data_IF_342797600956
#
_entry.id   IF_342797600956
#
_cell.length_a   1.000
_cell.length_b   1.000
_cell.length_c   1.000
_cell.angle_alpha   90.00
_cell.angle_beta   90.00
_cell.angle_gamma   90.00
#
_symmetry.space_group_name_H-M   'P 1'
#
loop_
_entity.id
_entity.type
_entity.pdbx_description
1 polymer ?
#
# COMPACT_ATOMS: atom_id res chain seq x y z
N UNK A 1 -6.57 43.68 9.10
CA UNK A 1 -7.91 43.49 8.75
C UNK A 1 -8.44 42.51 10.39
N UNK A 2 -9.10 42.44 11.14
CA UNK A 2 -9.18 41.54 11.83
C UNK A 2 -10.32 40.45 11.43
N UNK A 3 -10.11 39.21 11.19
CA UNK A 3 -11.20 38.25 10.83
C UNK A 3 -12.58 38.44 11.51
N UNK A 4 -13.89 38.55 10.99
CA UNK A 4 -14.90 38.86 11.84
C UNK A 4 -15.44 37.00 12.02
N UNK A 5 -15.40 36.97 13.51
CA UNK A 5 -15.26 35.87 14.41
C UNK A 5 -17.42 35.76 14.32
N UNK A 6 -17.73 34.54 14.10
CA UNK A 6 -18.81 33.97 13.64
C UNK A 6 -18.94 32.71 14.68
N UNK A 7 -20.16 32.77 15.58
CA UNK A 7 -20.53 31.51 16.22
C UNK A 7 -22.15 31.23 15.59
N UNK A 8 -22.10 30.18 15.25
CA UNK A 8 -23.52 28.90 15.00
C UNK A 8 -23.67 28.05 15.92
N UNK A 9 -24.79 27.92 16.91
CA UNK A 9 -25.24 26.63 17.55
C UNK A 9 -26.29 25.78 16.71
N UNK A 10 -25.98 24.70 16.75
CA UNK A 10 -26.49 23.40 16.34
C UNK A 10 -27.05 22.69 17.55
N UNK A 11 -28.11 21.84 17.20
CA UNK A 11 -29.25 21.13 18.21
C UNK A 11 -28.72 19.99 17.56
N UNK A 12 -28.27 18.90 18.53
CA UNK A 12 -28.10 17.51 17.98
C UNK A 12 -28.66 16.68 18.74
N UNK A 13 -29.69 15.58 18.52
CA UNK A 13 -29.47 14.03 18.85
C UNK A 13 -28.52 13.52 19.85
N UNK A 14 -29.16 12.84 20.88
CA UNK A 14 -27.91 12.53 21.57
C UNK A 14 -26.90 10.43 20.47
N UNK A 15 -27.48 10.35 19.93
CA UNK A 15 -27.23 9.61 18.51
C UNK A 15 -26.20 10.42 17.76
N UNK A 16 -26.60 11.21 17.24
CA UNK A 16 -26.24 11.98 16.20
C UNK A 16 -24.35 12.65 17.21
N UNK A 17 -25.01 13.19 18.02
CA UNK A 17 -23.85 13.69 18.76
C UNK A 17 -22.61 12.34 19.02
N UNK A 18 -22.79 11.48 19.36
CA UNK A 18 -21.98 10.16 19.52
C UNK A 18 -21.51 9.95 18.10
N UNK A 19 -22.65 9.39 16.44
CA UNK A 19 -21.69 9.72 15.72
C UNK A 19 -20.67 10.64 15.51
N UNK A 20 -21.09 11.44 15.69
CA UNK A 20 -20.02 13.20 15.48
C UNK A 20 -18.62 13.21 16.45
N UNK A 21 -18.46 12.57 17.55
CA UNK A 21 -17.40 12.11 18.75
C UNK A 21 -17.02 11.02 18.20
N UNK A 22 -17.45 9.95 17.56
CA UNK A 22 -16.68 8.71 16.86
C UNK A 22 -15.85 9.00 15.43
N UNK A 23 -16.39 9.64 14.84
CA UNK A 23 -15.72 10.18 13.87
C UNK A 23 -14.94 10.76 14.22
N UNK A 24 -15.18 11.69 14.86
CA UNK A 24 -13.70 12.96 15.61
C UNK A 24 -12.94 12.05 15.84
N UNK A 25 -12.62 11.39 16.47
CA UNK A 25 -12.00 10.13 17.01
C UNK A 25 -10.84 9.42 15.52
N UNK A 26 -11.82 9.32 14.89
CA UNK A 26 -11.12 8.35 13.84
C UNK A 26 -10.49 9.59 12.99
N UNK A 27 -11.07 10.70 12.75
CA UNK A 27 -10.37 12.08 12.34
C UNK A 27 -8.78 12.48 12.89
N UNK A 28 -9.24 12.58 13.81
CA UNK A 28 -7.61 12.80 14.72
C UNK A 28 -6.67 12.27 14.77
N UNK A 29 -6.74 10.92 14.04
CA UNK A 29 -5.63 10.34 13.96
C UNK A 29 -4.48 9.77 15.39
N UNK A 30 -5.31 9.93 16.57
CA UNK A 30 -4.20 9.72 17.96
C UNK A 30 -4.03 11.36 18.12
N UNK A 31 -4.39 12.40 18.01
CA UNK A 31 -4.68 13.87 18.02
C UNK A 31 -5.96 13.97 19.10
N UNK A 32 -5.77 15.06 19.98
CA UNK A 32 -7.19 15.85 20.09
C UNK A 32 -7.40 17.05 19.16
N UNK A 33 -9.06 16.57 18.96
CA UNK A 33 -9.43 17.74 18.33
C UNK A 33 -10.53 18.47 18.89
N UNK A 34 -11.00 19.23 18.46
CA UNK A 34 -11.84 20.11 18.94
C UNK A 34 -13.21 19.53 18.29
N UNK A 35 -14.18 18.91 18.82
CA UNK A 35 -15.75 18.82 18.07
C UNK A 35 -16.18 19.87 17.17
N UNK A 36 -15.78 21.32 16.97
CA UNK A 36 -15.89 22.05 16.04
C UNK A 36 -14.95 22.10 14.93
N UNK A 37 -14.31 21.71 15.06
CA UNK A 37 -12.99 21.57 14.29
C UNK A 37 -13.19 20.53 13.56
N UNK A 38 -13.83 19.61 13.66
CA UNK A 38 -14.15 18.20 12.66
C UNK A 38 -15.68 18.73 12.51
N UNK A 39 -16.53 19.30 12.88
CA UNK A 39 -17.83 19.92 12.07
C UNK A 39 -17.45 20.96 11.10
N UNK A 40 -16.72 21.88 11.40
CA UNK A 40 -16.29 22.79 10.50
C UNK A 40 -15.19 21.93 9.11
N UNK A 41 -14.87 20.89 9.08
CA UNK A 41 -14.28 19.93 8.30
C UNK A 41 -15.62 19.11 7.60
N UNK A 42 -16.73 18.78 8.05
CA UNK A 42 -17.64 18.08 7.65
C UNK A 42 -17.77 19.13 7.02
N UNK A 43 -18.39 20.25 7.21
CA UNK A 43 -18.85 21.46 6.66
C UNK A 43 -18.87 21.74 5.32
N UNK A 44 -17.17 22.13 5.68
CA UNK A 44 -16.32 22.57 4.43
C UNK A 44 -15.92 21.57 3.37
N UNK A 45 -16.47 20.24 3.84
CA UNK A 45 -15.84 19.08 2.73
C UNK A 45 -17.07 18.87 2.27
N UNK A 46 -18.23 19.23 2.55
CA UNK A 46 -20.06 18.80 2.14
C UNK A 46 -20.11 17.43 2.52
N UNK A 47 -19.80 17.07 3.83
CA UNK A 47 -20.35 15.77 4.55
C UNK A 47 -21.38 16.21 5.50
N UNK A 48 -22.15 16.84 5.48
CA UNK A 48 -23.49 16.90 6.26
C UNK A 48 -24.34 15.77 6.26
N UNK A 49 -24.54 14.47 6.70
CA UNK A 49 -25.59 13.92 7.45
C UNK A 49 -26.89 13.86 6.21
N UNK A 50 -26.54 14.25 5.39
CA UNK A 50 -27.67 12.99 3.94
C UNK A 50 -27.07 12.58 2.90
N UNK A 51 -25.83 11.49 3.07
CA UNK A 51 -25.76 10.42 1.91
C UNK A 51 -26.12 9.59 2.74
N UNK A 52 -27.66 9.20 3.20
CA UNK A 52 -28.03 7.79 3.60
C UNK A 52 -27.58 6.60 2.54
N UNK A 53 -26.78 7.15 1.73
CA UNK A 53 -26.47 6.31 0.60
C UNK A 53 -25.12 5.70 0.12
N UNK A 54 -24.06 6.17 1.08
CA UNK A 54 -22.62 5.22 1.69
C UNK A 54 -22.53 4.49 2.45
N UNK A 55 -22.62 3.20 3.01
CA UNK A 55 -21.52 2.38 3.22
C UNK A 55 -20.13 2.24 3.41
N UNK A 56 -19.75 4.03 3.38
CA UNK A 56 -18.31 4.22 2.63
C UNK A 56 -17.53 3.86 3.83
N UNK A 57 -17.78 3.65 5.60
CA UNK A 57 -16.36 4.24 6.38
C UNK A 57 -15.85 2.13 6.34
N UNK A 58 -17.18 1.51 6.52
CA UNK A 58 -17.06 -0.18 6.53
C UNK A 58 -15.92 -0.64 5.40
N UNK A 59 -16.52 0.00 4.31
CA UNK A 59 -15.90 -0.94 2.92
C UNK A 59 -14.76 -0.61 2.99
N UNK A 60 -14.34 1.14 3.11
CA UNK A 60 -12.89 1.07 3.07
C UNK A 60 -11.62 0.70 4.13
N UNK A 61 -12.53 0.21 5.51
CA UNK A 61 -11.17 -0.75 6.17
C UNK A 61 -11.21 -2.24 5.95
N UNK A 62 -12.16 -2.82 4.98
CA UNK A 62 -12.41 -4.09 4.45
C UNK A 62 -10.89 -3.85 3.45
N UNK A 63 -11.69 -2.83 2.41
CA UNK A 63 -10.94 -2.75 0.79
C UNK A 63 -9.22 -2.23 1.64
N UNK A 64 -8.71 -1.59 2.61
CA UNK A 64 -7.48 -1.29 3.09
C UNK A 64 -6.82 -2.94 3.40
N UNK A 65 -7.61 -3.32 4.40
CA UNK A 65 -6.76 -4.75 4.37
C UNK A 65 -6.86 -5.23 3.39
N UNK A 66 -7.74 -5.53 2.49
CA UNK A 66 -7.49 -6.60 1.30
C UNK A 66 -6.68 -5.65 0.13
N UNK A 67 -6.17 -4.51 0.27
CA UNK A 67 -4.93 -4.32 -0.71
C UNK A 67 -3.71 -4.50 0.16
N UNK A 68 -3.55 -4.54 1.56
CA UNK A 68 -2.73 -4.85 2.44
C UNK A 68 -2.05 -6.05 2.36
N UNK A 69 -3.00 -6.93 2.21
CA UNK A 69 -3.20 -8.42 2.25
C UNK A 69 -2.61 -9.01 1.02
N UNK A 70 -3.19 -8.12 -0.82
CA UNK A 70 -3.06 -7.91 -1.77
C UNK A 70 -1.38 -7.76 -1.66
N UNK A 71 -0.81 -6.58 -1.70
CA UNK A 71 0.44 -6.11 -1.10
C UNK A 71 1.45 -7.20 -0.99
N UNK A 72 1.35 -7.65 0.34
CA UNK A 72 1.88 -9.06 1.08
C UNK A 72 2.18 -10.20 -0.38
N UNK A 73 1.27 -10.88 -0.74
CA UNK A 73 1.35 -11.76 -1.47
C UNK A 73 1.90 -11.49 -2.90
N UNK A 74 1.66 -9.92 -3.27
CA UNK A 74 2.86 -10.07 -4.19
C UNK A 74 4.21 -9.77 -3.77
N UNK A 75 4.24 -9.03 -2.92
CA UNK A 75 5.95 -9.76 -2.33
C UNK A 75 6.51 -10.49 -2.47
N UNK A 76 5.60 -11.80 -1.89
CA UNK A 76 5.65 -13.38 -1.52
C UNK A 76 6.26 -13.98 -3.34
N UNK A 77 5.01 -13.22 -4.00
CA UNK A 77 5.70 -13.77 -5.15
C UNK A 77 6.82 -13.46 -6.08
N UNK A 78 7.35 -12.08 -5.66
CA UNK A 78 8.02 -11.41 -5.98
C UNK A 78 9.16 -11.97 -5.64
N UNK A 79 9.31 -12.07 -4.42
CA UNK A 79 10.54 -13.18 -3.78
C UNK A 79 10.59 -14.77 -4.05
N UNK A 80 9.62 -15.76 -4.57
CA UNK A 80 9.70 -16.60 -5.05
C UNK A 80 10.00 -16.73 -6.67
N UNK A 81 10.08 -15.59 -7.35
CA UNK A 81 10.18 -15.47 -8.73
C UNK A 81 11.78 -15.24 -9.06
N UNK A 82 12.44 -14.01 -8.24
CA UNK A 82 13.66 -13.44 -7.47
C UNK A 82 14.27 -15.08 -7.29
N UNK A 83 13.91 -16.10 -6.03
CA UNK A 83 14.51 -16.92 -5.74
C UNK A 83 14.56 -18.21 -6.77
N UNK A 84 13.97 -18.42 -7.54
CA UNK A 84 13.77 -19.21 -8.98
C UNK A 84 14.29 -18.64 -9.92
N UNK A 85 14.64 -17.43 -10.20
CA UNK A 85 15.07 -16.86 -11.04
C UNK A 85 17.05 -17.00 -10.89
N UNK A 86 17.07 -17.06 -9.66
CA UNK A 86 18.46 -17.08 -8.85
C UNK A 86 18.74 -18.49 -8.83
N UNK A 87 18.09 -19.34 -8.98
CA UNK A 87 18.30 -21.03 -8.96
C UNK A 87 18.27 -21.21 -10.38
N UNK A 88 17.83 -20.82 -11.26
CA UNK A 88 18.18 -21.00 -12.79
C UNK A 88 19.55 -21.23 -13.21
N UNK A 89 20.90 -20.54 -12.48
CA UNK A 89 22.06 -20.68 -12.87
C UNK A 89 22.69 -20.06 -11.52
N UNK A 90 23.32 -21.52 -11.07
CA UNK A 90 24.20 -21.19 -9.98
C UNK A 90 25.42 -20.86 -10.49
N UNK A 91 26.14 -20.42 -10.10
CA UNK A 91 27.34 -19.57 -10.54
C UNK A 91 28.45 -20.76 -10.71
N UNK A 92 28.53 -21.87 -10.46
CA UNK A 92 28.77 -23.41 -10.07
C UNK A 92 28.42 -23.63 -11.48
N UNK A 93 27.54 -23.81 -12.20
CA UNK A 93 27.52 -24.53 -13.43
C UNK A 93 27.65 -23.12 -14.70
N UNK A 94 27.71 -22.11 -13.94
CA UNK A 94 28.35 -20.71 -15.53
C UNK A 94 30.07 -21.26 -15.35
N UNK A 95 30.77 -21.55 -14.44
CA UNK A 95 32.27 -22.13 -13.92
C UNK A 95 32.30 -23.47 -14.75
N UNK A 96 31.52 -24.69 -14.35
CA UNK A 96 31.02 -25.77 -15.51
C UNK A 96 31.14 -25.49 -16.90
N UNK A 97 30.10 -24.76 -17.21
CA UNK A 97 30.47 -24.27 -18.74
C UNK A 97 31.32 -23.85 -19.40
N UNK A 98 32.16 -22.84 -18.74
CA UNK A 98 33.15 -22.05 -19.00
C UNK A 98 34.52 -23.05 -19.00
N UNK A 99 34.76 -23.78 -18.26
CA UNK A 99 35.43 -25.36 -18.01
C UNK A 99 35.08 -25.77 -19.37
N UNK A 100 33.97 -26.50 -19.70
CA UNK A 100 33.68 -27.51 -21.11
C UNK A 100 33.96 -26.61 -22.28
N UNK A 101 33.46 -25.57 -22.32
CA UNK A 101 33.55 -24.18 -23.60
C UNK A 101 35.01 -24.54 -23.94
N UNK A 102 36.43 -24.36 -22.84
CA UNK A 102 37.63 -24.04 -22.81
C UNK A 102 38.19 -24.99 -23.27
N UNK A 103 37.65 -26.63 -23.37
CA UNK A 103 38.12 -28.15 -23.15
C UNK A 103 38.01 -27.89 -24.94
N UNK A 104 36.76 -27.77 -25.38
CA UNK A 104 36.62 -27.75 -26.53
C UNK A 104 37.11 -27.01 -27.71
N UNK A 105 37.42 -26.31 -27.04
CA UNK A 105 37.96 -24.59 -28.08
C UNK A 105 40.24 -25.59 -27.88
N UNK A 106 40.15 -26.18 -26.60
CA UNK A 106 41.50 -26.76 -26.83
C UNK A 106 41.27 -27.96 -27.77
N UNK A 107 40.43 -28.76 -28.05
CA UNK A 107 40.55 -30.17 -28.79
C UNK A 107 40.08 -29.59 -29.95
N UNK A 108 39.67 -28.45 -30.60
CA UNK A 108 39.24 -28.13 -31.71
C UNK A 108 40.31 -27.29 -32.20
N UNK A 109 41.34 -26.85 -31.25
CA UNK A 109 42.71 -26.16 -32.21
C UNK A 109 43.70 -27.30 -32.37
N UNK A 110 43.89 -28.30 -31.67
CA UNK A 110 44.65 -29.24 -31.53
C UNK A 110 44.42 -30.27 -32.92
N UNK A 111 42.92 -29.93 -33.32
CA UNK A 111 42.25 -30.92 -33.95
C UNK A 111 43.12 -30.08 -35.61
N UNK A 112 42.78 -28.35 -35.49
CA UNK A 112 42.97 -27.93 -36.40
C UNK A 112 44.56 -27.55 -36.89
N UNK A 113 44.99 -28.02 -35.85
CA UNK A 113 47.09 -28.22 -35.90
C UNK A 113 47.38 -29.41 -36.21
N UNK A 114 46.51 -29.90 -36.16
CA UNK A 114 46.79 -31.75 -36.85
C UNK A 114 46.66 -32.10 -38.44
N UNK A 115 45.81 -31.06 -39.21
CA UNK A 115 45.10 -31.37 -40.63
C UNK A 115 45.73 -29.86 -41.31
#
# INVERSE_FOLDING_TARGET
MAAKKYRKEIRLSERDKNLLLDGATVYANGRSIDESEYLRYLIGNGHLLLDQKKPFMVQNLDMRQLINEVNKIGVSINQISKNNNSGNYQEMDKEKLDYYMKKIMELLTTINRCR
#
